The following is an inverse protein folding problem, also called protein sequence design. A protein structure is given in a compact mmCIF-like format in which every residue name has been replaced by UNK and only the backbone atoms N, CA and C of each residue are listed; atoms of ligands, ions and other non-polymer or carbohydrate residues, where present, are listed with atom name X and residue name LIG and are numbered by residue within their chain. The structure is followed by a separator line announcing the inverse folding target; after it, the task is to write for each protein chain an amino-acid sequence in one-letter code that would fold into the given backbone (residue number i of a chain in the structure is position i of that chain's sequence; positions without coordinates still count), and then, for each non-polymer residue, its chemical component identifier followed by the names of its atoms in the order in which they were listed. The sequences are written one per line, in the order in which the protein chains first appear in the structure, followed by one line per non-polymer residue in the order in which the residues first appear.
data_IF_007483870205
#
_entry.id   IF_007483870205
#
_cell.length_a   1.000
_cell.length_b   1.000
_cell.length_c   1.000
_cell.angle_alpha   90.00
_cell.angle_beta   90.00
_cell.angle_gamma   90.00
#
_symmetry.space_group_name_H-M   'P 1'
#
loop_
_entity.id
_entity.type
_entity.pdbx_description
1 polymer ?
#
# COMPACT_ATOMS: atom_id res chain seq x y z
N UNK A 1 -9.20 19.55 -1.56
CA UNK A 1 -8.46 18.68 0.05
C UNK A 1 -8.07 19.59 0.87
N UNK A 2 -8.21 19.82 1.78
CA UNK A 2 -8.23 20.75 2.68
C UNK A 2 -6.67 20.47 3.76
N UNK A 3 -6.15 21.62 4.28
CA UNK A 3 -5.35 21.82 4.70
C UNK A 3 -4.71 20.75 5.60
N UNK A 4 -5.86 20.59 6.75
CA UNK A 4 -5.50 19.39 7.73
C UNK A 4 -5.13 18.05 6.80
N UNK A 5 -5.94 17.75 5.39
CA UNK A 5 -5.98 16.64 5.01
C UNK A 5 -4.26 16.50 4.26
N UNK A 6 -3.84 17.50 3.88
CA UNK A 6 -2.07 17.61 3.42
C UNK A 6 -1.53 17.22 4.89
N UNK A 7 -2.04 17.83 5.62
CA UNK A 7 -0.66 17.79 6.87
C UNK A 7 -0.93 16.37 7.30
N UNK A 8 -1.69 15.68 7.74
CA UNK A 8 -1.99 13.90 7.44
C UNK A 8 -1.03 13.07 6.64
N UNK A 9 -1.19 14.00 5.25
CA UNK A 9 -0.50 13.54 4.75
C UNK A 9 1.23 13.65 4.64
N UNK A 10 1.36 14.09 5.28
CA UNK A 10 3.14 14.24 5.18
C UNK A 10 3.02 14.11 6.55
N UNK A 11 2.72 14.07 7.49
CA UNK A 11 2.75 13.08 8.84
C UNK A 11 3.08 11.53 8.40
N UNK A 12 1.90 10.98 7.28
CA UNK A 12 2.44 9.89 7.30
C UNK A 12 3.42 9.56 6.03
N UNK A 13 3.84 10.36 5.02
CA UNK A 13 4.82 10.46 4.35
C UNK A 13 6.32 10.24 5.26
N UNK A 14 6.28 11.27 6.07
CA UNK A 14 7.39 11.58 6.99
C UNK A 14 7.65 9.99 7.66
N UNK A 15 7.00 9.34 8.44
CA UNK A 15 6.83 8.11 8.76
C UNK A 15 7.26 6.94 7.82
N UNK A 16 6.62 7.09 6.50
CA UNK A 16 7.41 6.01 5.31
C UNK A 16 8.52 6.32 5.14
N UNK A 17 8.85 7.62 4.79
CA UNK A 17 10.45 8.19 4.30
C UNK A 17 11.89 7.38 5.10
N UNK A 18 11.72 6.30 6.25
CA UNK A 18 12.43 6.07 7.04
C UNK A 18 12.91 4.55 6.47
N UNK A 19 12.04 4.31 5.51
CA UNK A 19 12.63 2.56 5.18
C UNK A 19 11.55 2.91 3.59
N UNK A 20 11.42 3.71 3.33
CA UNK A 20 10.49 3.64 2.24
C UNK A 20 11.12 4.98 0.68
N UNK A 21 11.04 4.95 0.10
CA UNK A 21 11.64 6.12 -1.50
C UNK A 21 9.77 6.42 -1.95
N UNK A 22 10.25 7.57 -1.14
CA UNK A 22 8.98 8.44 -1.59
C UNK A 22 9.12 9.41 -2.99
N UNK A 23 8.11 9.21 -3.81
CA UNK A 23 7.64 10.17 -4.96
C UNK A 23 6.90 10.70 -4.39
N UNK A 24 6.66 11.80 -5.02
CA UNK A 24 5.24 12.98 -4.71
C UNK A 24 5.08 13.06 -6.27
N UNK A 25 3.40 13.77 -6.09
CA UNK A 25 2.78 13.80 -7.82
C UNK A 25 2.93 12.92 -8.75
N UNK A 26 2.69 12.08 -8.17
CA UNK A 26 2.78 10.56 -9.52
C UNK A 26 1.92 10.47 -10.29
N UNK A 27 2.14 10.92 -11.75
CA UNK A 27 0.90 10.81 -12.64
C UNK A 27 1.53 9.08 -13.22
N UNK A 28 0.08 8.58 -13.47
CA UNK A 28 0.19 7.16 -14.31
C UNK A 28 -1.03 6.94 -15.34
N UNK A 29 -1.06 6.36 -16.23
CA UNK A 29 -1.68 6.02 -17.34
C UNK A 29 -3.15 5.63 -16.27
N UNK A 30 -4.00 6.47 -16.66
CA UNK A 30 -5.50 6.62 -15.52
C UNK A 30 -5.49 7.34 -14.33
N UNK A 31 -4.34 7.73 -13.97
CA UNK A 31 -4.82 8.32 -13.07
C UNK A 31 -3.46 9.34 -12.60
N UNK A 32 -3.90 10.00 -11.17
CA UNK A 32 -2.36 10.58 -10.52
C UNK A 32 -2.53 10.39 -8.99
N UNK A 33 -1.24 10.39 -8.16
CA UNK A 33 -1.17 10.06 -6.74
C UNK A 33 -0.35 11.43 -6.07
N UNK A 34 -1.04 11.79 -5.17
CA UNK A 34 -0.43 13.02 -4.33
C UNK A 34 1.33 12.43 -3.77
N UNK A 35 0.99 11.14 -3.64
CA UNK A 35 2.26 10.19 -3.46
C UNK A 35 2.37 9.17 -3.62
N UNK A 36 3.75 7.93 -3.85
CA UNK A 36 3.77 6.95 -4.02
C UNK A 36 4.98 6.78 -2.90
N UNK A 37 4.70 5.54 -2.30
CA UNK A 37 6.14 4.67 -1.59
C UNK A 37 6.63 3.59 -1.97
N UNK A 38 7.98 3.34 -1.98
CA UNK A 38 9.07 1.98 -2.43
C UNK A 38 9.34 1.59 -1.63
N UNK A 39 9.36 0.58 -0.98
CA UNK A 39 9.85 -0.74 -0.42
C UNK A 39 11.10 -1.41 -1.41
N UNK A 40 12.11 -1.75 -0.65
CA UNK A 40 12.77 -2.75 -1.19
C UNK A 40 13.72 -3.58 -0.74
N UNK A 41 13.45 -4.87 0.08
CA UNK A 41 14.81 -6.03 0.89
C UNK A 41 15.22 -6.58 0.11
N UNK A 42 16.53 -7.05 -0.31
CA UNK A 42 17.01 -8.28 -0.71
C UNK A 42 18.04 -8.76 0.73
N UNK A 43 17.41 -9.99 0.76
CA UNK A 43 18.23 -10.32 2.11
C UNK A 43 19.36 -11.64 0.61
N UNK A 44 20.40 -12.12 1.38
CA UNK A 44 20.92 -13.21 1.06
C UNK A 44 21.74 -14.03 2.40
N UNK A 45 21.78 -14.88 1.82
CA UNK A 45 22.31 -16.11 3.07
C UNK A 45 23.23 -16.61 2.23
N UNK A 46 24.29 -16.89 3.00
CA UNK A 46 26.30 -17.27 2.06
C UNK A 46 26.36 -18.60 3.11
N UNK A 47 26.55 -19.30 2.38
CA UNK A 47 27.38 -20.55 2.94
C UNK A 47 28.49 -20.38 3.22
N UNK A 48 29.27 -20.42 4.15
CA UNK A 48 30.61 -20.93 4.40
C UNK A 48 31.53 -19.88 3.84
N UNK A 49 31.93 -19.57 2.49
CA UNK A 49 32.29 -18.82 1.71
C UNK A 49 31.75 -17.55 1.10
N UNK A 50 32.44 -16.76 1.53
CA UNK A 50 31.00 -15.32 0.74
C UNK A 50 31.09 -15.26 -0.59
N UNK A 51 31.80 -16.21 -1.13
CA UNK A 51 31.45 -16.04 -2.75
C UNK A 51 30.27 -17.09 -3.78
N UNK A 52 29.76 -17.84 -2.91
CA UNK A 52 28.30 -18.29 -3.41
C UNK A 52 27.13 -17.87 -2.37
N UNK A 53 26.39 -16.51 -3.36
CA UNK A 53 24.64 -17.07 -2.67
C UNK A 53 24.14 -18.00 -2.58
N UNK A 54 23.77 -18.97 -1.64
CA UNK A 54 23.09 -19.98 -1.55
C UNK A 54 21.14 -19.99 -2.13
N UNK A 55 20.74 -18.54 -1.37
CA UNK A 55 19.64 -18.46 -1.59
C UNK A 55 19.45 -16.65 -1.27
N UNK A 56 18.60 -16.11 -1.89
CA UNK A 56 18.25 -14.49 -2.05
C UNK A 56 16.85 -14.82 -1.29
N UNK A 57 16.30 -13.79 -0.86
CA UNK A 57 14.95 -13.49 -0.83
C UNK A 57 14.78 -11.88 -1.21
N UNK A 58 13.78 -11.59 -2.11
CA UNK A 58 13.58 -10.45 -2.43
C UNK A 58 11.57 -9.80 -1.83
N UNK A 59 12.19 -8.68 -1.28
CA UNK A 59 10.41 -8.45 -0.57
C UNK A 59 10.23 -6.80 -1.46
N UNK A 60 9.31 -6.50 -1.69
CA UNK A 60 8.78 -5.18 -2.57
C UNK A 60 7.17 -5.01 -1.83
N UNK A 61 7.22 -3.73 -1.29
CA UNK A 61 6.04 -2.92 -1.33
C UNK A 61 5.72 -2.04 -2.11
N UNK A 62 5.02 -1.91 -2.93
CA UNK A 62 4.61 -0.29 -3.62
C UNK A 62 3.13 0.08 -2.99
N UNK A 63 2.86 1.17 -2.71
CA UNK A 63 2.26 2.23 -1.39
C UNK A 63 1.16 3.10 -2.30
N UNK A 64 0.26 3.43 -2.77
CA UNK A 64 -0.22 4.20 -3.65
C UNK A 64 -1.30 5.24 -2.37
N UNK A 65 -0.69 6.58 -2.29
CA UNK A 65 -1.67 7.10 -1.37
C UNK A 65 -2.85 7.99 -2.23
N UNK A 66 -3.92 7.96 -1.52
CA UNK A 66 -5.36 8.28 -2.10
C UNK A 66 -5.42 9.48 -1.36
N UNK A 67 -6.47 10.98 -1.64
CA UNK A 67 -7.16 11.50 -0.84
C UNK A 67 -8.16 12.01 -1.38
N UNK A 68 -9.13 11.83 -0.62
CA UNK A 68 -10.85 13.01 -1.36
C UNK A 68 -11.27 13.76 -0.15
N UNK A 69 -12.08 14.18 -0.46
CA UNK A 69 -13.03 14.61 0.57
C UNK A 69 -14.22 13.61 0.70
N UNK A 70 -14.71 13.17 -0.42
CA UNK A 70 -15.70 12.10 -0.06
C UNK A 70 -15.13 10.86 -0.57
N UNK A 71 -15.98 9.40 -0.10
CA UNK A 71 -15.27 8.43 -1.01
C UNK A 71 -16.43 7.70 -1.32
N UNK A 72 -17.00 7.29 -2.24
CA UNK A 72 -18.19 6.44 -2.61
C UNK A 72 -17.38 5.23 -2.97
N UNK A 73 -18.40 3.98 -3.52
CA UNK A 73 -17.92 3.07 -3.94
C UNK A 73 -17.42 2.86 -5.10
N UNK A 74 -18.43 3.81 -6.37
CA UNK A 74 -17.89 4.10 -7.43
C UNK A 74 -16.08 4.11 -7.91
N UNK A 75 -16.07 5.46 -7.07
CA UNK A 75 -14.62 5.90 -7.00
C UNK A 75 -13.34 5.39 -6.45
N UNK A 76 -13.88 4.47 -4.87
CA UNK A 76 -12.98 3.22 -5.10
C UNK A 76 -12.71 2.62 -5.40
N UNK A 77 -13.75 1.66 -6.12
CA UNK A 77 -13.24 0.93 -6.87
C UNK A 77 -12.53 1.19 -8.07
N UNK A 78 -12.58 2.40 -8.85
CA UNK A 78 -11.70 3.18 -9.69
C UNK A 78 -10.26 3.16 -9.53
N UNK A 79 -10.25 3.29 -8.20
CA UNK A 79 -9.01 3.34 -7.07
C UNK A 79 -7.83 2.01 -6.97
N UNK A 80 -9.10 1.39 -6.85
CA UNK A 80 -8.54 -0.74 -6.95
C UNK A 80 -8.04 -0.80 -8.26
N UNK A 81 -8.73 -0.69 -9.07
CA UNK A 81 -8.82 -1.07 -10.48
C UNK A 81 -7.54 -0.56 -10.71
N UNK A 82 -7.30 0.74 -10.70
CA UNK A 82 -5.94 1.94 -11.02
C UNK A 82 -4.55 1.26 -10.30
N UNK A 83 -4.36 1.10 -9.36
CA UNK A 83 -3.45 0.74 -8.48
C UNK A 83 -3.26 -0.87 -8.77
N UNK A 84 -4.24 -1.79 -8.62
CA UNK A 84 -3.94 -2.99 -8.87
C UNK A 84 -3.13 -3.22 -10.30
N UNK A 85 -3.53 -2.41 -11.46
CA UNK A 85 -3.32 -2.43 -13.09
C UNK A 85 -1.24 -1.59 -12.41
N UNK A 86 -1.36 -0.78 -12.10
CA UNK A 86 0.09 -0.27 -12.25
C UNK A 86 0.40 -0.60 -10.79
N UNK A 87 0.48 -1.11 -9.70
CA UNK A 87 1.03 -2.35 -8.78
C UNK A 87 1.30 -3.49 -9.01
N UNK A 88 0.49 -4.14 -9.90
CA UNK A 88 0.65 -5.55 -10.73
C UNK A 88 1.82 -5.58 -11.70
N UNK A 89 1.56 -4.39 -12.33
CA UNK A 89 2.68 -4.48 -13.87
C UNK A 89 3.93 -4.16 -13.04
N UNK A 90 4.62 -3.89 -12.13
CA UNK A 90 5.80 -3.63 -11.24
C UNK A 90 6.11 -4.54 -10.87
N UNK A 91 5.34 -5.97 -10.46
CA UNK A 91 5.85 -7.53 -9.64
C UNK A 91 6.58 -8.23 -10.82
N UNK A 92 7.87 -8.46 -10.84
CA UNK A 92 8.76 -9.17 -11.58
C UNK A 92 9.44 -10.35 -10.51
N UNK A 93 8.04 -11.49 -10.76
CA UNK A 93 8.54 -12.52 -10.03
C UNK A 93 9.51 -13.60 -10.90
N UNK A 94 10.84 -13.81 -9.87
CA UNK A 94 11.64 -14.67 -10.33
C UNK A 94 12.15 -15.31 -9.00
N UNK A 95 13.12 -16.57 -9.03
CA UNK A 95 13.69 -17.61 -8.37
C UNK A 95 13.96 -17.02 -6.92
N UNK A 96 14.15 -15.68 -6.69
CA UNK A 96 14.46 -14.97 -5.63
C UNK A 96 13.59 -13.80 -4.78
N UNK A 97 12.19 -13.59 -5.89
CA UNK A 97 11.37 -13.59 -5.33
C UNK A 97 10.46 -14.32 -4.02
N UNK A 98 9.99 -13.59 -3.28
CA UNK A 98 9.52 -13.68 -2.28
C UNK A 98 8.20 -13.26 -2.47
N UNK A 99 7.53 -11.80 -1.92
CA UNK A 99 6.66 -11.47 -1.60
C UNK A 99 6.54 -9.51 -2.65
N UNK A 100 5.69 -9.18 -2.99
CA UNK A 100 4.77 -8.56 -3.33
C UNK A 100 3.79 -7.86 -3.17
N UNK A 101 3.76 -6.97 -1.95
CA UNK A 101 2.90 -5.89 -1.87
C UNK A 101 2.29 -4.89 -2.75
N UNK A 102 1.22 -4.42 -2.92
CA UNK A 102 0.95 -3.29 -3.44
C UNK A 102 -0.84 -2.52 -2.72
N UNK A 103 -0.23 -2.03 -1.82
CA UNK A 103 -0.91 -0.88 -0.93
C UNK A 103 -1.59 0.40 -1.54
N UNK A 104 -3.14 0.27 -0.88
CA UNK A 104 -3.70 1.50 -1.37
C UNK A 104 -3.97 2.28 -0.09
N UNK A 105 -3.52 3.50 0.21
CA UNK A 105 -3.72 3.96 1.30
C UNK A 105 -4.10 5.57 1.60
N UNK A 106 -5.68 5.37 1.52
CA UNK A 106 -6.72 6.20 1.60
C UNK A 106 -6.85 7.24 2.80
N UNK A 107 -7.26 8.30 2.61
CA UNK A 107 -7.64 10.24 3.11
C UNK A 107 -8.75 10.59 3.19
N UNK A 108 -9.74 9.81 3.28
CA UNK A 108 -11.09 10.93 3.11
C UNK A 108 -11.99 11.24 4.17
N UNK A 109 -12.18 12.36 3.80
CA UNK A 109 -13.21 13.09 4.87
C UNK A 109 -14.37 12.48 5.44
N UNK A 110 -14.96 12.04 4.32
CA UNK A 110 -16.26 11.18 4.65
C UNK A 110 -16.32 10.26 3.45
N UNK A 111 -16.37 8.78 3.76
CA UNK A 111 -16.61 7.32 3.51
C UNK A 111 -18.06 7.05 3.71
N UNK A 112 -18.34 5.99 2.17
CA UNK A 112 -19.48 6.07 2.39
C UNK A 112 -19.87 4.61 3.17
N UNK A 113 -21.22 3.93 3.21
CA UNK A 113 -21.24 2.78 4.19
C UNK A 113 -20.81 1.79 2.88
N UNK A 114 -21.15 1.82 1.61
CA UNK A 114 -21.01 0.74 0.66
C UNK A 114 -19.55 0.61 0.18
N UNK A 115 -18.54 1.97 0.57
CA UNK A 115 -17.27 2.22 0.37
C UNK A 115 -16.46 1.31 0.96
N UNK A 116 -17.12 1.46 2.51
CA UNK A 116 -16.60 0.61 3.76
C UNK A 116 -16.88 -0.79 3.80
N UNK A 117 -17.88 -1.01 3.44
CA UNK A 117 -18.29 -2.31 3.24
C UNK A 117 -16.98 -3.23 1.90
N UNK A 118 -17.29 -2.84 0.81
CA UNK A 118 -16.03 -2.47 -0.53
C UNK A 118 -14.54 -3.03 0.13
N UNK A 119 -14.17 -2.10 1.20
CA UNK A 119 -12.88 -2.01 1.54
C UNK A 119 -12.88 -3.39 2.45
N UNK A 120 -13.37 -3.70 3.47
CA UNK A 120 -13.72 -5.40 3.93
C UNK A 120 -13.89 -6.25 3.32
N UNK A 121 -14.31 -5.97 2.00
CA UNK A 121 -14.37 -6.98 1.39
C UNK A 121 -13.33 -7.58 0.53
N UNK A 122 -12.98 -6.69 -0.02
CA UNK A 122 -11.71 -6.50 -0.83
C UNK A 122 -10.79 -7.64 -0.60
N UNK A 123 -10.19 -8.63 -1.57
CA UNK A 123 -9.41 -9.56 -1.33
C UNK A 123 -8.43 -9.45 -2.90
N UNK A 124 -7.14 -9.89 -2.90
CA UNK A 124 -6.44 -10.31 -3.86
C UNK A 124 -5.44 -10.60 -3.10
N UNK A 125 -4.93 -11.76 -3.71
CA UNK A 125 -3.55 -12.86 -3.98
C UNK A 125 -3.34 -13.37 -4.84
N UNK A 126 -2.40 -13.36 -5.77
CA UNK A 126 -1.66 -14.78 -6.59
C UNK A 126 -0.63 -15.21 -6.30
N UNK A 127 0.01 -16.29 -6.65
CA UNK A 127 0.96 -16.89 -6.25
C UNK A 127 1.60 -17.42 -7.64
N UNK A 128 3.16 -16.93 -7.72
CA UNK A 128 3.47 -16.99 -8.83
C UNK A 128 4.41 -18.51 -8.97
N UNK A 129 3.99 -19.53 -10.13
CA UNK A 129 4.83 -20.77 -10.13
C UNK A 129 4.55 -22.01 -9.00
N UNK A 130 2.89 -21.86 -8.45
CA UNK A 130 2.84 -22.88 -7.68
C UNK A 130 3.59 -22.53 -5.97
N UNK A 131 3.37 -21.04 -5.57
CA UNK A 131 4.51 -19.99 -4.75
C UNK A 131 5.93 -20.32 -4.98
N UNK A 132 6.49 -21.09 -6.27
CA UNK A 132 8.17 -20.93 -6.46
C UNK A 132 9.07 -20.05 -6.52
N UNK A 133 7.72 -18.99 -7.37
CA UNK A 133 8.59 -17.61 -7.50
C UNK A 133 7.86 -16.37 -6.19
N UNK A 134 7.33 -17.08 -5.06
CA UNK A 134 6.89 -15.94 -4.49
C UNK A 134 5.50 -15.86 -4.88
N UNK A 135 4.79 -14.81 -3.95
CA UNK A 135 3.34 -14.13 -4.34
C UNK A 135 3.46 -12.62 -4.16
N UNK A 136 2.30 -12.34 -4.47
CA UNK A 136 1.41 -10.90 -4.27
C UNK A 136 0.47 -11.13 -3.55
N UNK A 137 0.08 -9.83 -2.57
CA UNK A 137 -1.03 -9.66 -2.00
C UNK A 137 -1.63 -7.95 -1.93
N UNK A 138 -2.61 -7.64 -1.94
CA UNK A 138 -2.93 -6.30 -2.16
C UNK A 138 -3.76 -5.94 -1.09
N UNK A 139 -3.79 -4.59 -0.79
CA UNK A 139 -3.53 -3.89 0.86
C UNK A 139 -4.26 -2.91 0.82
N UNK A 140 -5.04 -2.92 1.34
CA UNK A 140 -6.10 -1.33 1.85
C UNK A 140 -6.33 -1.17 2.97
N UNK A 141 -5.90 0.56 3.27
CA UNK A 141 -6.13 1.09 4.79
C UNK A 141 -6.73 2.61 4.34
N UNK A 142 -7.88 2.35 5.24
CA UNK A 142 -8.24 3.93 5.15
C UNK A 142 -8.68 4.62 6.02
N UNK A 143 -8.43 6.19 6.31
CA UNK A 143 -8.37 6.86 7.52
C UNK A 143 -9.79 7.80 6.74
N UNK A 144 -10.73 7.84 7.49
CA UNK A 144 -12.30 8.31 7.98
C UNK A 144 -11.96 10.06 9.00
N UNK A 145 -11.54 11.02 8.11
CA UNK A 145 -11.14 11.58 9.35
C UNK A 145 -12.21 12.30 9.66
N UNK A 146 -13.43 13.00 9.54
CA UNK A 146 -13.93 13.51 10.01
C UNK A 146 -14.95 12.80 11.51
N UNK A 147 -14.86 11.35 11.32
CA UNK A 147 -15.17 10.37 12.49
C UNK A 147 -13.86 9.95 13.55
N UNK A 148 -12.62 10.16 12.79
CA UNK A 148 -11.46 9.62 13.35
C UNK A 148 -11.29 8.16 13.24
N UNK A 149 -12.16 7.54 12.50
CA UNK A 149 -12.04 5.83 12.12
C UNK A 149 -11.45 5.19 11.29
N UNK A 150 -10.87 4.44 11.29
CA UNK A 150 -9.74 3.64 10.51
C UNK A 150 -10.15 2.33 10.50
N UNK A 151 -10.16 1.96 8.29
CA UNK A 151 -10.72 0.73 8.29
C UNK A 151 -9.62 -0.01 7.53
N UNK A 152 -9.89 -1.01 6.94
CA UNK A 152 -9.05 -1.65 6.29
C UNK A 152 -9.76 -3.36 5.75
N UNK A 153 -9.00 -3.97 4.33
CA UNK A 153 -9.34 -5.09 4.11
C UNK A 153 -8.49 -6.04 4.93
N UNK A 154 -8.43 -7.39 4.74
CA UNK A 154 -7.92 -7.56 5.95
C UNK A 154 -6.39 -8.48 5.80
N UNK A 155 -6.05 -8.14 4.37
CA UNK A 155 -4.54 -8.12 4.14
C UNK A 155 -4.01 -6.82 4.69
N UNK A 156 -4.35 -5.99 4.71
CA UNK A 156 -4.31 -4.54 4.98
C UNK A 156 -4.34 -4.02 6.50
N UNK A 157 -4.58 -5.04 7.73
CA UNK A 157 -4.44 -4.57 8.88
C UNK A 157 -3.24 -4.33 9.18
N UNK A 158 -2.03 -4.50 9.26
CA UNK A 158 -0.76 -4.41 9.36
C UNK A 158 -0.75 -2.29 8.82
N UNK A 159 -1.24 -1.99 7.40
CA UNK A 159 -1.17 -0.63 7.11
C UNK A 159 -1.86 -0.05 8.21
N UNK A 160 -2.85 -0.47 7.98
CA UNK A 160 -4.34 0.13 8.81
C UNK A 160 -3.64 0.51 10.61
N UNK A 161 -2.77 -0.67 11.49
CA UNK A 161 -1.94 -0.32 12.80
C UNK A 161 -1.22 0.95 11.98
N UNK A 162 -0.21 1.26 11.23
CA UNK A 162 0.24 2.44 10.80
C UNK A 162 -0.13 3.65 11.12
N UNK A 163 -1.36 3.59 10.33
CA UNK A 163 -2.08 4.58 10.02
C UNK A 163 -2.74 5.07 11.12
N UNK A 164 -3.26 4.45 12.54
CA UNK A 164 -3.35 4.16 13.79
C UNK A 164 -2.64 5.27 14.45
N UNK A 165 -1.36 4.77 14.80
CA UNK A 165 0.35 5.29 15.30
C UNK A 165 0.60 6.52 14.83
N UNK A 166 0.40 6.71 13.53
CA UNK A 166 0.92 8.44 13.64
C UNK A 166 -0.11 9.59 12.72
N UNK A 167 -1.61 8.92 12.70
CA UNK A 167 -2.86 9.67 12.32
C UNK A 167 -3.94 9.78 13.37
N UNK A 168 -3.83 8.99 14.25
CA UNK A 168 -4.80 9.27 15.61
C UNK A 168 -4.45 9.89 17.21
N UNK A 169 -5.12 11.07 16.73
CA UNK A 169 -5.41 12.11 17.23
C UNK A 169 -4.74 12.14 18.76
N UNK A 170 -3.84 12.19 19.55
CA UNK A 170 -3.58 12.19 20.41
C UNK A 170 -4.93 12.71 22.22
N UNK A 171 -5.46 11.35 22.42
CA UNK A 171 -6.22 11.97 23.53
C UNK A 171 -5.08 12.84 24.50
#
# INVERSE_FOLDING_TARGET
MTIEMQNRLEKLLSAYSHQYNIDRDVTVEGGSFPATATFFLRDENYLISKKHVLSAVENYDYTYFYITDHLDAATLKQQIDLTMKVGTARVKPNKDHMSSYVTLVILAETIDEEAKKLIKKTRFSKYFRLALHGWMEYHIAAMETSTNSFLANPAGKGVKKILEQNLRSGT
#
